data_IF_617016913134
#
_entry.id   IF_617016913134
#
_cell.length_a   1.000
_cell.length_b   1.000
_cell.length_c   1.000
_cell.angle_alpha   90.00
_cell.angle_beta   90.00
_cell.angle_gamma   90.00
#
_symmetry.space_group_name_H-M   'P 1'
#
loop_
_entity.id
_entity.type
_entity.pdbx_description
1 polymer ?
#
# COMPACT_ATOMS: atom_id res chain seq x y z
N UNK A 1 24.01 35.00 11.02
CA UNK A 1 23.15 33.82 10.37
C UNK A 1 23.53 32.23 10.51
N UNK A 2 23.65 31.58 11.73
CA UNK A 2 23.81 30.62 11.41
C UNK A 2 22.59 29.52 10.70
N UNK A 3 23.38 29.19 9.41
CA UNK A 3 22.90 27.80 8.58
C UNK A 3 22.93 26.72 9.26
N UNK A 4 21.93 25.84 10.31
CA UNK A 4 22.57 24.55 10.20
C UNK A 4 22.68 24.05 9.25
N UNK A 5 23.77 23.34 10.05
CA UNK A 5 24.38 22.17 9.05
C UNK A 5 23.32 21.07 7.85
N UNK A 6 23.46 21.31 7.03
CA UNK A 6 22.85 20.26 5.99
C UNK A 6 23.00 18.97 6.37
N UNK A 7 21.93 18.13 6.96
CA UNK A 7 21.85 17.21 7.67
C UNK A 7 21.87 15.84 6.37
N UNK A 8 22.52 15.53 5.66
CA UNK A 8 22.90 14.07 5.37
C UNK A 8 22.26 13.07 5.83
N UNK A 9 21.04 12.56 5.28
CA UNK A 9 20.89 10.85 5.87
C UNK A 9 21.32 10.02 4.65
N UNK A 10 22.33 9.20 4.89
CA UNK A 10 22.94 7.84 4.31
C UNK A 10 22.07 6.73 5.03
N UNK A 11 22.20 5.02 4.01
CA UNK A 11 21.46 4.29 4.37
C UNK A 11 22.54 3.05 3.32
N UNK A 12 22.84 2.04 4.24
CA UNK A 12 23.35 0.87 4.19
C UNK A 12 22.55 -0.20 4.83
N UNK A 13 22.17 -1.33 4.19
CA UNK A 13 20.85 -2.56 4.26
C UNK A 13 22.19 -3.19 5.62
N UNK A 14 22.47 -3.46 6.60
CA UNK A 14 22.96 -3.97 7.22
C UNK A 14 23.13 -5.47 7.29
N UNK A 15 21.52 -5.86 6.89
CA UNK A 15 21.21 -7.42 6.76
C UNK A 15 20.33 -7.94 8.38
N UNK A 16 19.80 -7.18 8.97
CA UNK A 16 19.77 -7.11 10.18
C UNK A 16 18.14 -7.87 10.25
N UNK A 17 17.47 -8.12 8.86
CA UNK A 17 16.25 -8.77 9.06
C UNK A 17 15.01 -8.50 9.53
N UNK A 18 15.39 -7.22 10.07
CA UNK A 18 14.23 -6.60 10.84
C UNK A 18 12.90 -6.66 9.79
N UNK A 19 13.21 -5.47 9.09
CA UNK A 19 11.98 -4.99 8.11
C UNK A 19 11.70 -6.14 7.15
N UNK A 20 12.33 -7.05 6.78
CA UNK A 20 12.29 -8.14 6.47
C UNK A 20 11.11 -9.21 7.02
N UNK A 21 11.08 -9.31 7.99
CA UNK A 21 10.06 -9.86 9.56
C UNK A 21 8.40 -9.29 9.75
N UNK A 22 7.28 -10.10 9.81
CA UNK A 22 6.53 -9.23 10.28
C UNK A 22 5.51 -8.06 9.53
N UNK A 23 6.82 -7.47 7.74
CA UNK A 23 5.51 -6.57 7.49
C UNK A 23 5.62 -7.15 6.09
N UNK A 24 4.00 -6.77 5.71
CA UNK A 24 3.41 -6.75 5.03
C UNK A 24 3.88 -5.84 3.35
N UNK A 25 4.75 -6.47 2.32
CA UNK A 25 5.26 -5.98 0.69
C UNK A 25 4.51 -5.11 0.44
N UNK A 26 4.20 -4.40 0.00
CA UNK A 26 3.22 -3.92 -1.08
C UNK A 26 4.04 -4.27 -2.48
N UNK A 27 3.19 -4.53 -3.41
CA UNK A 27 3.43 -5.23 -4.26
C UNK A 27 2.82 -4.63 -5.62
N UNK A 28 3.81 -4.63 -6.87
CA UNK A 28 2.60 -4.06 -7.69
C UNK A 28 1.73 -5.22 -8.82
N UNK A 29 0.72 -5.13 -9.64
CA UNK A 29 0.28 -6.20 -9.97
C UNK A 29 1.15 -7.15 -10.90
N UNK A 30 2.10 -6.72 -11.41
CA UNK A 30 3.49 -7.86 -12.01
C UNK A 30 3.88 -8.54 -10.63
N UNK A 31 4.77 -7.53 -9.70
CA UNK A 31 4.96 -8.27 -8.64
C UNK A 31 4.24 -8.82 -7.98
N UNK A 32 2.74 -9.05 -7.43
CA UNK A 32 1.89 -9.36 -7.40
C UNK A 32 1.31 -10.85 -8.07
N UNK A 33 1.79 -11.14 -9.52
CA UNK A 33 1.64 -12.28 -9.96
C UNK A 33 2.40 -13.12 -9.97
N UNK A 34 4.10 -12.74 -10.07
CA UNK A 34 5.13 -13.06 -9.51
C UNK A 34 4.83 -13.94 -8.41
N UNK A 35 4.83 -13.25 -7.01
CA UNK A 35 4.37 -13.50 -5.71
C UNK A 35 4.06 -14.58 -5.75
N UNK A 36 2.82 -14.41 -6.01
CA UNK A 36 1.35 -15.83 -5.71
C UNK A 36 1.87 -17.17 -7.05
N UNK A 37 2.56 -16.45 -7.79
CA UNK A 37 2.94 -17.79 -9.00
C UNK A 37 4.53 -18.77 -8.26
N UNK A 38 4.80 -18.01 -7.40
CA UNK A 38 6.06 -18.71 -6.72
C UNK A 38 5.69 -19.27 -5.35
N UNK A 39 4.57 -19.77 -5.40
CA UNK A 39 3.80 -20.05 -3.99
C UNK A 39 3.38 -18.86 -2.85
N UNK A 40 3.88 -17.76 -3.23
CA UNK A 40 3.21 -16.98 -2.10
C UNK A 40 2.05 -16.24 -1.24
N UNK A 41 1.54 -16.18 -0.47
CA UNK A 41 0.46 -15.59 -0.19
C UNK A 41 0.35 -14.15 -0.37
N UNK A 42 -0.49 -13.54 -0.65
CA UNK A 42 -0.73 -11.85 -0.83
C UNK A 42 -1.98 -11.33 -0.05
N UNK A 43 -1.75 -10.49 0.99
CA UNK A 43 -2.60 -9.80 1.43
C UNK A 43 -3.49 -8.80 0.65
N UNK A 44 -4.72 -8.20 0.56
CA UNK A 44 -5.52 -7.37 -0.09
C UNK A 44 -6.24 -6.04 1.03
N UNK A 45 -5.23 -5.02 1.09
CA UNK A 45 -5.55 -4.23 1.73
C UNK A 45 -6.52 -2.74 1.32
N UNK A 46 -7.69 -2.84 1.15
CA UNK A 46 -8.68 -1.73 0.79
C UNK A 46 -9.07 -0.42 1.70
N UNK A 47 -8.69 1.01 1.05
CA UNK A 47 -9.07 1.75 1.85
C UNK A 47 -9.94 2.90 0.44
N UNK A 48 -10.76 3.98 0.78
CA UNK A 48 -11.50 4.56 -0.05
C UNK A 48 -11.94 5.82 0.70
N UNK A 49 -12.28 6.77 0.30
CA UNK A 49 -12.88 8.04 0.56
C UNK A 49 -13.78 8.48 -0.56
N UNK A 50 -14.77 9.90 0.13
CA UNK A 50 -15.59 10.38 -1.17
C UNK A 50 -15.51 11.43 -1.89
N UNK A 51 -15.82 11.44 -2.93
CA UNK A 51 -15.19 11.96 -3.61
C UNK A 51 -15.35 14.15 -3.28
N UNK A 52 -15.89 14.22 -2.37
CA UNK A 52 -16.20 15.65 -1.36
C UNK A 52 -15.02 15.56 -0.52
N UNK A 53 -13.96 14.45 -0.49
CA UNK A 53 -12.71 15.04 0.37
C UNK A 53 -12.99 13.93 1.79
N UNK A 54 -14.43 13.68 2.47
CA UNK A 54 -14.27 12.71 3.53
C UNK A 54 -13.72 12.34 3.18
N UNK A 55 -13.08 11.88 4.35
CA UNK A 55 -11.51 10.72 4.39
C UNK A 55 -10.23 11.55 4.03
N UNK A 56 -9.93 12.42 3.48
CA UNK A 56 -8.69 12.91 2.64
C UNK A 56 -8.25 14.32 3.01
N UNK A 57 -6.67 14.36 3.77
CA UNK A 57 -6.37 15.84 4.45
C UNK A 57 -6.11 16.63 2.65
N UNK A 58 -6.27 17.63 2.62
CA UNK A 58 -6.43 18.37 1.25
C UNK A 58 -4.75 18.30 0.69
N UNK A 59 -4.03 18.13 0.87
CA UNK A 59 -2.47 18.02 0.55
C UNK A 59 -2.40 16.58 0.04
N UNK A 60 -3.01 15.43 0.60
CA UNK A 60 -2.71 14.62 0.34
C UNK A 60 -3.90 13.94 -1.03
N UNK A 61 -4.72 15.22 -1.81
CA UNK A 61 -5.88 14.63 -2.66
C UNK A 61 -5.68 14.29 -3.61
N UNK A 62 -4.35 14.86 -4.09
CA UNK A 62 -3.84 14.64 -5.61
C UNK A 62 -3.19 13.35 -5.66
N UNK A 63 -2.13 12.89 -4.50
CA UNK A 63 -1.86 11.75 -4.38
C UNK A 63 -2.53 10.46 -4.72
N UNK A 64 -3.82 10.49 -3.80
CA UNK A 64 -4.57 9.60 -3.18
C UNK A 64 -5.35 9.85 -4.38
N UNK A 65 -6.13 10.54 -5.61
CA UNK A 65 -7.10 10.23 -6.67
C UNK A 65 -6.39 9.88 -7.54
N UNK A 66 -4.47 10.33 -7.76
CA UNK A 66 -4.01 9.49 -9.35
C UNK A 66 -3.97 8.18 -8.17
N UNK A 67 -3.74 7.78 -7.70
CA UNK A 67 -4.06 6.26 -7.62
C UNK A 67 -5.15 4.94 -6.54
N UNK A 68 -5.92 5.33 -7.16
CA UNK A 68 -7.78 5.05 -6.59
C UNK A 68 -8.58 5.49 -8.29
N UNK A 69 -9.71 4.50 -7.70
CA UNK A 69 -10.65 4.32 -9.32
C UNK A 69 -12.04 4.68 -8.79
N UNK A 70 -12.70 5.40 -9.17
CA UNK A 70 -14.27 5.54 -8.70
C UNK A 70 -15.07 3.85 -8.63
N UNK A 71 -15.63 4.01 -7.99
CA UNK A 71 -16.82 2.75 -7.82
C UNK A 71 -18.03 3.36 -7.37
N UNK A 72 -19.20 2.53 -7.64
CA UNK A 72 -20.75 3.17 -7.83
C UNK A 72 -20.60 2.68 -5.35
N UNK A 73 -21.20 3.34 -4.94
CA UNK A 73 -21.45 3.09 -3.32
C UNK A 73 -22.23 4.16 -2.73
N UNK A 74 -23.98 3.20 -2.76
CA UNK A 74 -25.10 3.64 -2.50
C UNK A 74 -25.55 4.82 -3.31
N UNK A 75 -25.96 6.00 -3.53
CA UNK A 75 -25.61 6.77 -4.29
C UNK A 75 -24.93 7.81 -4.49
N UNK A 76 -23.84 7.77 -4.31
CA UNK A 76 -22.51 8.85 -4.31
C UNK A 76 -21.57 7.38 -5.01
N UNK A 77 -20.65 7.95 -4.86
CA UNK A 77 -19.20 7.29 -5.38
C UNK A 77 -17.59 7.26 -4.33
N UNK A 78 -17.26 6.25 -3.96
CA UNK A 78 -16.29 6.03 -3.20
C UNK A 78 -15.03 5.92 -4.25
N UNK A 79 -13.21 6.55 -3.73
CA UNK A 79 -12.80 6.23 -4.48
C UNK A 79 -11.49 5.35 -3.74
N UNK A 80 -12.09 3.92 -4.54
CA UNK A 80 -11.27 3.26 -3.90
C UNK A 80 -9.33 3.12 -3.54
N UNK A 81 -8.55 2.53 -3.17
CA UNK A 81 -7.26 2.46 -3.41
C UNK A 81 -6.83 1.27 -2.72
N UNK A 82 -6.49 0.11 -4.02
CA UNK A 82 -6.10 -1.50 -3.22
C UNK A 82 -4.73 -1.57 -3.17
N UNK A 83 -3.98 -2.02 -2.20
CA UNK A 83 -3.13 -2.45 -2.40
C UNK A 83 -2.66 -4.33 -2.23
N UNK A 84 -2.32 -4.28 -3.28
CA UNK A 84 -1.83 -6.01 -2.71
C UNK A 84 -0.53 -6.23 -2.06
N UNK A 85 0.03 -6.69 -1.48
CA UNK A 85 0.81 -6.83 -0.59
C UNK A 85 1.65 -8.41 -0.32
N UNK A 86 2.44 -8.69 -0.38
CA UNK A 86 2.91 -10.25 -0.17
C UNK A 86 2.82 -10.19 1.69
N UNK A 87 2.15 -11.34 1.76
CA UNK A 87 1.89 -11.83 3.16
C UNK A 87 2.27 -12.59 3.97
N UNK A 88 3.33 -11.40 5.00
CA UNK A 88 4.60 -11.88 5.68
C UNK A 88 4.34 -11.64 7.24
N UNK A 89 3.60 -12.41 7.81
CA UNK A 89 3.10 -12.20 9.34
C UNK A 89 4.44 -12.22 10.17
N UNK A 90 5.23 -13.69 9.62
CA UNK A 90 6.93 -13.74 9.85
C UNK A 90 7.99 -13.14 9.45
N UNK A 91 9.25 -14.46 9.53
CA UNK A 91 10.03 -13.68 8.21
C UNK A 91 9.35 -14.40 6.90
N UNK A 92 9.80 -13.31 6.23
CA UNK A 92 9.82 -13.16 4.88
C UNK A 92 10.69 -14.27 3.93
N UNK A 93 9.72 -15.25 3.18
CA UNK A 93 10.23 -16.72 2.53
C UNK A 93 11.26 -16.67 1.97
N UNK A 94 12.02 -15.48 1.41
CA UNK A 94 13.08 -15.39 1.00
C UNK A 94 14.15 -14.60 1.52
N UNK A 95 14.38 -14.33 2.66
CA UNK A 95 15.32 -14.01 3.54
C UNK A 95 16.29 -15.69 4.21
N UNK A 96 17.19 -15.31 3.54
CA UNK A 96 18.65 -16.60 4.12
C UNK A 96 18.65 -16.36 5.58
N UNK A 97 19.22 -17.75 5.83
CA UNK A 97 19.76 -17.97 6.88
C UNK A 97 20.80 -16.65 7.80
N UNK A 98 21.66 -15.92 6.85
CA UNK A 98 22.22 -14.95 6.91
C UNK A 98 21.24 -13.35 7.11
N UNK A 99 20.05 -13.68 7.00
CA UNK A 99 19.31 -12.59 6.80
C UNK A 99 19.36 -11.63 6.07
N UNK A 100 19.87 -12.13 4.85
CA UNK A 100 19.90 -11.40 3.39
C UNK A 100 18.49 -11.67 2.33
N UNK A 101 18.33 -10.85 2.01
CA UNK A 101 17.41 -11.42 0.57
C UNK A 101 17.83 -12.25 -0.39
N UNK A 102 17.58 -13.25 -0.25
CA UNK A 102 18.00 -14.55 -1.04
C UNK A 102 17.41 -14.19 -2.89
N UNK A 103 16.84 -13.38 -3.27
CA UNK A 103 15.92 -12.93 -4.46
C UNK A 103 16.00 -11.54 -4.86
N UNK A 104 17.45 -10.66 -4.49
CA UNK A 104 18.10 -9.17 -4.81
C UNK A 104 17.80 -8.63 -6.64
N UNK A 105 17.80 -9.68 -7.39
CA UNK A 105 17.29 -9.18 -8.70
C UNK A 105 15.96 -8.71 -8.82
N UNK A 106 14.80 -9.31 -8.04
CA UNK A 106 13.17 -9.60 -8.75
C UNK A 106 13.02 -9.08 -7.51
N UNK A 107 13.66 -8.50 -6.34
CA UNK A 107 12.78 -7.61 -5.03
C UNK A 107 11.89 -6.99 -5.67
N UNK A 108 10.85 -7.20 -4.53
CA UNK A 108 9.64 -5.98 -4.75
C UNK A 108 10.46 -4.80 -4.94
N UNK A 109 9.58 -3.62 -5.47
CA UNK A 109 10.10 -2.10 -5.73
C UNK A 109 9.96 -1.50 -4.37
N UNK A 110 8.78 -1.93 -3.26
CA UNK A 110 9.01 -1.41 -2.19
C UNK A 110 10.13 -1.88 -1.35
N UNK A 111 10.97 -3.02 -1.33
CA UNK A 111 11.68 -3.42 -1.13
C UNK A 111 13.54 -3.00 -1.40
N UNK A 112 13.23 -2.39 -2.45
CA UNK A 112 14.32 -1.62 -3.36
C UNK A 112 14.61 -0.43 -2.90
N UNK A 113 12.66 0.23 -2.73
CA UNK A 113 12.62 1.66 -2.52
C UNK A 113 13.46 2.20 -0.43
N UNK A 114 12.96 0.90 0.35
CA UNK A 114 13.64 0.79 1.59
C UNK A 114 15.08 1.47 1.79
N UNK A 115 15.19 2.86 2.39
CA UNK A 115 13.95 2.80 3.56
C UNK A 115 13.40 4.38 3.28
N UNK A 116 13.21 4.72 1.89
CA UNK A 116 12.44 5.79 1.94
C UNK A 116 11.28 5.53 1.24
N UNK A 117 10.29 6.82 1.29
CA UNK A 117 8.76 6.73 1.62
C UNK A 117 8.16 7.17 -0.18
N UNK A 118 7.66 5.77 -0.12
CA UNK A 118 6.74 6.15 -2.00
C UNK A 118 5.44 7.09 -1.53
N UNK A 119 5.09 7.65 -0.58
CA UNK A 119 3.82 8.85 -0.36
C UNK A 119 4.94 10.43 -0.27
N UNK A 120 4.59 10.82 -1.27
CA UNK A 120 5.44 12.40 -1.24
C UNK A 120 5.27 13.46 -0.10
N UNK A 121 3.84 12.68 0.40
CA UNK A 121 3.94 13.73 2.30
C UNK A 121 4.16 13.70 3.21
N UNK A 122 5.47 11.83 3.12
CA UNK A 122 5.49 11.80 4.38
C UNK A 122 7.53 11.67 3.80
N UNK A 123 7.81 12.48 4.76
CA UNK A 123 9.31 13.08 4.94
C UNK A 123 10.26 10.97 5.47
N UNK A 124 11.55 10.66 4.79
CA UNK A 124 11.78 9.87 5.30
C UNK A 124 12.55 10.35 6.48
N UNK A 125 12.26 9.46 8.07
CA UNK A 125 12.90 9.72 9.32
C UNK A 125 13.63 8.46 9.86
N UNK A 126 14.64 8.65 10.10
CA UNK A 126 15.32 7.37 10.27
C UNK A 126 14.73 6.48 11.45
N UNK A 127 14.43 7.22 12.51
CA UNK A 127 14.06 6.91 13.80
C UNK A 127 12.66 6.27 13.91
N UNK A 128 12.01 6.72 12.47
CA UNK A 128 10.64 5.66 12.19
C UNK A 128 10.72 4.05 11.24
N UNK A 129 12.15 3.56 11.02
CA UNK A 129 12.34 2.13 10.86
C UNK A 129 13.07 1.26 11.33
N UNK A 130 12.91 0.39 11.13
CA UNK A 130 13.52 -0.71 12.25
C UNK A 130 14.84 -0.95 12.13
N UNK A 131 15.97 -0.57 11.25
CA UNK A 131 16.95 -0.89 11.32
C UNK A 131 17.60 -0.11 12.21
N UNK A 132 18.89 -0.75 12.88
CA UNK A 132 19.91 -0.61 13.76
C UNK A 132 20.11 1.25 13.33
N UNK A 133 20.72 1.88 14.37
CA UNK A 133 21.77 2.99 14.34
C UNK A 133 22.73 2.83 13.19
N UNK A 134 23.52 2.03 12.93
CA UNK A 134 24.70 1.38 11.99
C UNK A 134 24.44 1.71 10.68
N UNK A 135 22.89 1.63 9.92
CA UNK A 135 22.74 1.11 8.72
C UNK A 135 22.80 3.35 8.22
N UNK A 136 22.49 3.69 9.66
CA UNK A 136 22.21 5.13 8.86
C UNK A 136 23.58 6.27 8.67
N UNK A 137 24.98 5.34 9.89
CA UNK A 137 26.33 5.70 9.23
C UNK A 137 27.20 5.67 8.26
N UNK A 138 26.50 4.49 7.21
CA UNK A 138 27.02 4.68 6.19
C UNK A 138 26.38 4.18 4.61
N UNK A 139 26.93 3.87 3.85
CA UNK A 139 26.56 3.86 2.43
C UNK A 139 26.07 5.27 1.70
N UNK A 140 25.54 5.50 0.56
CA UNK A 140 25.56 6.44 -0.41
C UNK A 140 24.47 7.33 0.39
N UNK A 141 24.62 8.76 0.21
CA UNK A 141 24.05 9.70 0.24
C UNK A 141 22.38 9.26 0.08
N UNK A 142 21.85 9.34 0.71
CA UNK A 142 20.06 9.57 0.02
C UNK A 142 19.63 10.81 -0.04
N UNK A 143 19.77 11.82 0.93
CA UNK A 143 19.47 13.12 0.99
C UNK A 143 20.32 14.06 1.72
N UNK A 144 20.62 14.94 0.96
CA UNK A 144 21.33 16.42 1.30
C UNK A 144 20.48 17.62 1.61
N UNK A 145 20.44 17.56 2.81
CA UNK A 145 20.00 18.51 3.46
C UNK A 145 17.70 18.55 3.36
N UNK A 146 17.37 18.82 2.65
CA UNK A 146 16.38 18.55 2.20
C UNK A 146 15.54 17.49 1.31
N UNK A 147 17.03 17.69 0.29
CA UNK A 147 16.81 17.01 -1.26
C UNK A 147 17.16 15.49 -1.53
N UNK A 148 16.58 14.84 -1.82
CA UNK A 148 16.67 13.19 -2.66
C UNK A 148 17.60 13.48 -3.56
N UNK A 149 18.94 12.73 -3.30
CA UNK A 149 19.93 13.28 -4.37
C UNK A 149 20.33 11.63 -5.08
N UNK A 150 20.00 10.63 -4.17
CA UNK A 150 20.24 9.27 -5.30
C UNK A 150 18.84 9.69 -6.18
N UNK A 151 19.53 9.26 -7.15
CA UNK A 151 18.93 9.37 -8.73
C UNK A 151 18.47 8.04 -8.83
N UNK A 152 18.97 6.65 -8.74
CA UNK A 152 18.41 5.43 -9.08
C UNK A 152 17.25 5.02 -8.01
N UNK A 153 17.63 5.97 -6.69
CA UNK A 153 15.98 5.72 -6.14
C UNK A 153 14.72 6.59 -6.20
N UNK A 154 15.45 8.10 -7.04
CA UNK A 154 14.13 8.74 -7.03
C UNK A 154 13.32 7.71 -8.09
N UNK A 155 14.11 7.71 -9.37
CA UNK A 155 13.53 7.09 -10.16
C UNK A 155 12.86 5.90 -10.43
N UNK A 156 12.85 4.52 -8.89
CA UNK A 156 12.56 3.79 -8.44
C UNK A 156 11.25 3.85 -7.61
N UNK A 157 11.18 5.33 -6.99
CA UNK A 157 10.05 5.78 -6.57
C UNK A 157 9.03 6.19 -7.35
N UNK A 158 9.44 6.86 -8.64
CA UNK A 158 8.47 7.64 -9.74
C UNK A 158 7.88 6.22 -10.32
N UNK A 159 8.89 5.30 -10.61
CA UNK A 159 8.30 3.49 -11.30
C UNK A 159 7.21 3.58 -10.33
N UNK A 160 7.55 3.09 -8.84
CA UNK A 160 6.30 2.67 -7.79
C UNK A 160 5.03 3.38 -7.99
N UNK A 161 4.95 4.71 -7.99
CA UNK A 161 3.94 5.26 -7.83
C UNK A 161 3.43 5.34 -9.73
N UNK A 162 3.89 5.33 -10.43
CA UNK A 162 3.69 4.82 -11.42
C UNK A 162 3.02 3.82 -11.59
N UNK A 163 3.19 2.73 -11.38
CA UNK A 163 2.75 1.43 -11.57
C UNK A 163 1.42 1.00 -10.30
N UNK A 164 1.13 2.00 -9.55
CA UNK A 164 -0.06 2.34 -8.44
C UNK A 164 -1.41 2.93 -9.57
N UNK A 165 -0.33 3.89 -10.34
CA UNK A 165 -1.28 4.23 -11.40
C UNK A 165 -2.01 3.18 -12.55
N UNK A 166 -1.09 2.20 -13.07
CA UNK A 166 -1.51 1.83 -14.19
C UNK A 166 -2.40 0.49 -13.69
N UNK A 167 -1.50 0.09 -12.47
CA UNK A 167 -2.66 -1.39 -11.69
C UNK A 167 -3.99 -0.82 -11.17
N UNK A 168 -4.06 0.00 -10.86
CA UNK A 168 -5.25 0.15 -9.98
C UNK A 168 -6.97 -0.51 -10.45
N UNK A 169 -6.94 0.16 -11.71
CA UNK A 169 -8.06 -0.23 -11.95
C UNK A 169 -7.91 -1.94 -12.51
N UNK A 170 -7.12 -2.45 -12.67
CA UNK A 170 -6.99 -3.88 -13.07
C UNK A 170 -7.13 -4.69 -11.56
N UNK A 171 -6.59 -3.95 -10.54
CA UNK A 171 -6.66 -4.28 -8.76
C UNK A 171 -8.21 -4.24 -8.13
N UNK A 172 -9.13 -3.41 -9.16
CA UNK A 172 -10.67 -3.26 -9.02
C UNK A 172 -11.20 -4.20 -9.22
N UNK A 173 -10.52 -5.17 -11.01
CA UNK A 173 -11.69 -5.72 -11.21
C UNK A 173 -11.17 -6.70 -10.86
N UNK A 174 -10.29 -7.24 -10.17
CA UNK A 174 -9.59 -8.28 -9.42
C UNK A 174 -10.39 -8.56 -7.74
N UNK A 175 -10.20 -7.40 -7.50
CA UNK A 175 -11.23 -7.64 -6.15
C UNK A 175 -12.67 -7.94 -6.46
N UNK A 176 -13.50 -7.48 -7.32
CA UNK A 176 -14.42 -7.64 -7.89
C UNK A 176 -14.94 -9.11 -8.23
N UNK A 177 -13.77 -9.29 -8.90
CA UNK A 177 -13.56 -11.27 -9.40
C UNK A 177 -13.58 -12.22 -8.21
N UNK A 178 -12.93 -11.72 -6.88
CA UNK A 178 -12.63 -12.37 -5.66
C UNK A 178 -13.96 -12.09 -4.71
N UNK A 179 -15.08 -11.07 -5.19
CA UNK A 179 -16.01 -10.72 -4.34
C UNK A 179 -15.36 -9.76 -3.08
N UNK A 180 -14.41 -9.10 -3.52
CA UNK A 180 -14.17 -8.23 -2.48
C UNK A 180 -14.95 -6.95 -3.15
N UNK A 181 -15.79 -6.15 -2.16
CA UNK A 181 -16.43 -4.76 -1.91
C UNK A 181 -16.55 -4.09 -1.05
N UNK A 182 -15.97 -4.57 0.10
CA UNK A 182 -16.32 -3.68 1.33
C UNK A 182 -14.67 -2.80 1.81
N UNK A 183 -14.50 -1.20 1.59
CA UNK A 183 -13.36 -0.71 2.15
C UNK A 183 -13.64 -0.06 3.07
N UNK A 184 -12.52 0.33 3.82
CA UNK A 184 -12.28 1.13 5.07
C UNK A 184 -12.80 2.56 4.39
N UNK A 185 -12.76 3.24 5.48
CA UNK A 185 -12.90 4.93 5.08
C UNK A 185 -11.12 5.43 4.83
N UNK A 186 -10.49 5.74 4.44
CA UNK A 186 -9.31 5.98 5.01
C UNK A 186 -8.91 7.25 5.86
N UNK A 187 -7.85 7.37 6.22
CA UNK A 187 -7.62 7.92 7.76
C UNK A 187 -8.61 7.18 8.90
N UNK A 188 -9.01 6.58 8.77
CA UNK A 188 -10.13 5.72 9.94
C UNK A 188 -9.46 4.10 9.82
N UNK A 189 -8.88 3.38 8.83
CA UNK A 189 -8.79 2.03 8.64
C UNK A 189 -8.29 1.46 7.27
N UNK A 190 -7.73 0.08 7.56
CA UNK A 190 -8.18 -0.68 6.60
C UNK A 190 -9.32 -1.75 6.62
N UNK A 191 -9.71 -2.22 5.20
CA UNK A 191 -10.61 -3.57 5.42
C UNK A 191 -9.10 -4.51 4.46
N UNK A 192 -8.76 -5.72 5.68
CA UNK A 192 -7.80 -6.90 5.33
C UNK A 192 -8.28 -8.00 4.77
N UNK A 193 -8.39 -8.60 3.96
CA UNK A 193 -8.52 -9.71 3.03
C UNK A 193 -7.55 -10.57 2.94
N UNK A 194 -7.68 -11.89 3.35
CA UNK A 194 -6.66 -13.10 2.41
C UNK A 194 -7.64 -14.20 2.38
N UNK A 195 -7.42 -13.62 0.50
CA UNK A 195 -8.20 -14.63 -0.16
C UNK A 195 -7.38 -16.06 -0.31
N UNK A 196 -8.17 -16.71 -1.22
CA UNK A 196 -7.59 -17.98 -1.08
C UNK A 196 -6.80 -18.08 -2.40
N UNK A 197 -5.47 -18.72 -2.38
CA UNK A 197 -4.57 -18.98 -3.23
C UNK A 197 -4.74 -19.01 -4.90
N UNK A 198 -5.53 -20.09 -5.09
CA UNK A 198 -6.09 -20.42 -6.00
C UNK A 198 -6.83 -19.58 -6.98
N UNK A 199 -8.19 -19.05 -6.10
CA UNK A 199 -8.81 -18.15 -6.63
C UNK A 199 -8.13 -16.51 -7.09
N UNK A 200 -7.19 -16.42 -6.10
CA UNK A 200 -6.17 -15.47 -6.76
C UNK A 200 -5.17 -15.46 -7.68
N UNK A 201 -4.58 -16.75 -7.85
CA UNK A 201 -3.92 -16.65 -8.74
C UNK A 201 -4.90 -16.97 -10.66
N UNK A 202 -6.35 -17.08 -10.14
CA UNK A 202 -6.98 -17.42 -11.53
C UNK A 202 -7.44 -16.27 -11.64
N UNK A 203 -7.55 -15.71 -10.60
CA UNK A 203 -8.11 -13.77 -10.81
C UNK A 203 -7.13 -13.21 -11.51
N UNK A 204 -5.95 -13.01 -10.88
CA UNK A 204 -4.68 -12.50 -11.80
C UNK A 204 -4.65 -12.83 -12.95
N UNK A 205 -4.71 -14.03 -13.53
CA UNK A 205 -4.36 -14.42 -14.96
C UNK A 205 -5.51 -13.53 -15.60
N UNK A 206 -6.49 -13.57 -15.21
CA UNK A 206 -8.09 -12.96 -16.16
C UNK A 206 -7.59 -11.46 -16.84
N UNK A 207 -8.00 -11.48 -18.19
CA UNK A 207 -8.39 -9.81 -19.20
C UNK A 207 -9.34 -8.93 -17.59
N UNK A 208 -9.01 -8.32 -17.72
CA UNK A 208 -9.82 -7.21 -16.91
C UNK A 208 -11.07 -6.87 -18.01
N UNK A 209 -12.62 -7.31 -17.27
CA UNK A 209 -13.30 -7.62 -17.83
C UNK A 209 -14.42 -5.86 -17.76
N UNK A 210 -15.03 -6.06 -18.41
CA UNK A 210 -15.42 -4.56 -18.65
C UNK A 210 -17.08 -4.86 -18.40
N UNK A 211 -16.99 -5.76 -16.88
CA UNK A 211 -18.62 -5.92 -16.23
C UNK A 211 -18.28 -4.60 -15.24
N UNK A 212 -19.85 -4.00 -15.21
CA UNK A 212 -20.59 -3.15 -14.49
C UNK A 212 -19.70 -3.90 -12.92
N UNK A 213 -19.59 -2.42 -12.39
CA UNK A 213 -18.66 -2.67 -10.88
C UNK A 213 -19.62 -2.53 -9.85
N UNK A 214 -19.78 -3.66 -9.20
CA UNK A 214 -20.68 -4.11 -8.17
C UNK A 214 -21.18 -2.86 -6.93
N UNK A 215 -21.56 -2.65 -5.89
CA UNK A 215 -21.95 -1.61 -5.34
C UNK A 215 -20.79 -2.05 -4.57
N UNK A 216 -20.50 -0.62 -3.90
CA UNK A 216 -19.47 -0.90 -2.62
C UNK A 216 -19.84 -0.20 -1.37
N UNK A 217 -18.96 -1.07 -0.43
CA UNK A 217 -20.02 -0.58 0.98
C UNK A 217 -18.46 0.04 1.85
N UNK A 218 -18.89 1.11 2.43
CA UNK A 218 -17.65 1.57 3.48
C UNK A 218 -17.67 0.71 4.76
N UNK A 219 -16.92 0.08 5.41
CA UNK A 219 -16.65 -0.50 6.92
C UNK A 219 -16.55 0.41 7.62
N UNK A 220 -17.18 1.62 8.23
CA UNK A 220 -16.90 2.42 9.38
C UNK A 220 -17.49 2.54 10.94
N UNK A 221 -16.74 2.42 11.91
CA UNK A 221 -17.63 1.97 13.38
C UNK A 221 -17.71 3.25 13.92
N UNK A 222 -17.32 4.62 14.19
CA UNK A 222 -17.58 5.27 14.17
C UNK A 222 -18.72 5.73 14.10
N UNK A 223 -19.84 6.18 14.90
CA UNK A 223 -21.23 5.99 14.74
C UNK A 223 -21.33 7.31 13.93
N UNK A 224 -21.07 8.58 14.73
CA UNK A 224 -21.04 10.26 13.56
C UNK A 224 -20.16 9.99 12.20
N UNK A 225 -18.91 9.37 12.49
CA UNK A 225 -18.65 9.70 11.09
C UNK A 225 -19.49 8.74 9.87
N UNK A 226 -20.49 7.17 10.18
CA UNK A 226 -21.17 6.86 9.59
C UNK A 226 -22.31 7.31 9.01
N UNK A 227 -22.95 8.36 10.00
CA UNK A 227 -24.04 9.07 10.00
C UNK A 227 -23.66 10.44 8.64
N UNK A 228 -22.60 11.07 8.74
CA UNK A 228 -21.48 11.64 7.73
C UNK A 228 -21.93 11.60 6.23
N UNK A 229 -21.40 10.29 6.23
CA UNK A 229 -21.32 8.98 5.14
C UNK A 229 -22.42 9.12 4.58
N UNK A 230 -22.99 8.57 5.21
CA UNK A 230 -24.61 8.59 4.68
C UNK A 230 -25.25 9.78 4.31
N UNK A 231 -25.48 10.69 4.73
CA UNK A 231 -25.77 11.82 4.34
C UNK A 231 -25.34 12.73 3.29
N UNK A 232 -24.26 11.89 3.26
CA UNK A 232 -23.49 11.96 1.88
C UNK A 232 -23.81 11.02 0.73
N UNK A 233 -24.62 10.40 0.62
CA UNK A 233 -25.39 9.03 -0.09
C UNK A 233 -24.41 7.77 -0.21
N UNK A 234 -23.58 7.30 0.87
CA UNK A 234 -23.24 6.36 0.83
C UNK A 234 -23.52 5.40 1.45
N UNK A 235 -22.91 3.86 1.09
CA UNK A 235 -23.14 2.68 1.29
C UNK A 235 -22.19 2.56 2.48
N UNK A 236 -23.30 2.08 3.61
CA UNK A 236 -21.69 1.96 5.44
C UNK A 236 -22.48 0.82 5.75
N UNK A 237 -21.25 0.20 6.60
CA UNK A 237 -21.84 -0.63 7.77
C UNK A 237 -20.81 -0.92 8.45
N UNK A 238 -21.06 -0.96 9.78
CA UNK A 238 -20.25 -1.16 11.10
C UNK A 238 -20.52 -2.30 11.83
N UNK A 239 -20.97 -3.60 11.37
CA UNK A 239 -20.91 -5.06 11.57
C UNK A 239 -19.65 -5.86 11.14
N UNK A 240 -19.14 -6.30 12.16
CA UNK A 240 -17.90 -7.42 11.96
C UNK A 240 -17.65 -7.79 10.53
N UNK A 241 -16.97 -8.02 9.87
CA UNK A 241 -16.55 -8.41 8.50
C UNK A 241 -16.70 -10.34 8.53
N UNK A 242 -17.34 -10.87 7.46
CA UNK A 242 -17.15 -12.48 7.80
C UNK A 242 -15.82 -13.10 7.56
N UNK A 243 -15.39 -12.00 6.10
CA UNK A 243 -14.42 -12.65 4.88
C UNK A 243 -13.13 -11.98 5.03
N UNK A 244 -13.26 -10.67 5.66
CA UNK A 244 -12.32 -9.41 6.05
C UNK A 244 -12.18 -9.12 7.40
N UNK A 245 -11.27 -8.46 8.04
CA UNK A 245 -11.24 -8.17 9.01
C UNK A 245 -11.15 -6.01 8.92
N UNK A 246 -11.17 -6.04 9.56
CA UNK A 246 -11.11 -4.35 10.12
C UNK A 246 -9.88 -3.90 10.99
N UNK A 247 -9.28 -3.53 10.21
CA UNK A 247 -8.16 -2.44 10.93
C UNK A 247 -8.06 -0.76 11.25
N UNK A 248 -8.63 -0.61 11.95
CA UNK A 248 -8.80 0.98 12.58
C UNK A 248 -7.62 1.65 13.20
N UNK A 249 -7.32 2.71 13.06
CA UNK A 249 -6.25 3.63 13.66
C UNK A 249 -7.14 4.33 14.71
#
# INVERSE_FOLDING_TARGET
MNSAPASDIRFDCTGCGKCCTGHHVPLTLSEARHWAGSGGQVIVLVEAFLANGLGLPAEQREHAMRRSWPVPCGSSEAWVTITFAAFNPGRCRNLNDDNRCGIYEIRPLVCRIYPMEINPHIPLRPEAKDCPGEAWQSGPALIHGNQLVDKRLAELIERSRQADRDDIRAKVAICQALGIDVSALKGNGFTAYLPDTAALAQALQQPALEQPLAPWTLHVVDPQLSAELEACGAQVCSEPGLYYSFIGF
#
